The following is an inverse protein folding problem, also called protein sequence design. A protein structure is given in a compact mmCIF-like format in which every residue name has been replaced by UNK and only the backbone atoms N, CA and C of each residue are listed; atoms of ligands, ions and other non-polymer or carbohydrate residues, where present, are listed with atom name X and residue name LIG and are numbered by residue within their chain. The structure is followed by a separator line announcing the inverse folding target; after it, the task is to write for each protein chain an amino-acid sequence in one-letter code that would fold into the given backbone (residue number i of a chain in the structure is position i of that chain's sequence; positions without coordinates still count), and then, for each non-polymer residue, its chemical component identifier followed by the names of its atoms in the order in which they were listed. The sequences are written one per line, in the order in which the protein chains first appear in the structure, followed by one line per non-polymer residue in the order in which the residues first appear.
data_IF_378108029897
#
_entry.id   IF_378108029897
#
_cell.length_a   1.000
_cell.length_b   1.000
_cell.length_c   1.000
_cell.angle_alpha   90.00
_cell.angle_beta   90.00
_cell.angle_gamma   90.00
#
_symmetry.space_group_name_H-M   'P 1'
#
loop_
_entity.id
_entity.type
_entity.pdbx_description
1 polymer ?
#
# COMPACT_ATOMS: atom_id res chain seq x y z
N UNK A 1 -19.32 -2.44 -7.00
CA UNK A 1 -19.10 -3.22 -5.65
C UNK A 1 -17.82 -2.56 -4.51
N UNK A 2 -17.37 -2.42 -3.29
CA UNK A 2 -16.32 -1.77 -2.85
C UNK A 2 -15.18 -2.50 -2.91
N UNK A 3 -15.28 -3.62 -2.88
CA UNK A 3 -13.98 -4.17 -2.72
C UNK A 3 -13.64 -4.53 -4.43
N UNK A 4 -14.17 -3.98 -5.31
CA UNK A 4 -13.67 -4.45 -6.52
C UNK A 4 -13.44 -2.56 -6.91
N UNK A 5 -13.63 -1.83 -6.68
CA UNK A 5 -12.81 -0.55 -6.83
C UNK A 5 -11.74 -0.54 -6.12
N UNK A 6 -11.80 -1.14 -4.69
CA UNK A 6 -10.41 -0.59 -4.35
C UNK A 6 -9.07 -1.43 -4.80
N UNK A 7 -9.50 -3.20 -5.44
CA UNK A 7 -8.52 -3.60 -6.26
C UNK A 7 -8.40 -2.42 -7.73
N UNK A 8 -9.52 -2.31 -8.36
CA UNK A 8 -9.05 -1.65 -9.21
C UNK A 8 -8.22 0.16 -9.23
N UNK A 9 -8.46 0.59 -8.06
CA UNK A 9 -7.46 2.13 -8.10
C UNK A 9 -5.88 1.36 -7.51
N UNK A 10 -5.98 0.32 -6.70
CA UNK A 10 -4.60 -0.61 -6.77
C UNK A 10 -3.86 -0.65 -8.03
N UNK A 11 -4.52 -0.86 -8.85
CA UNK A 11 -4.13 -1.44 -10.24
C UNK A 11 -3.69 -0.36 -10.57
N UNK A 12 -4.32 0.82 -10.56
CA UNK A 12 -3.96 1.98 -11.51
C UNK A 12 -3.03 2.37 -10.58
N UNK A 13 -2.44 2.34 -9.25
CA UNK A 13 -1.59 2.99 -8.88
C UNK A 13 -0.42 2.26 -8.83
N UNK A 14 -0.52 0.73 -9.14
CA UNK A 14 0.43 0.38 -9.37
C UNK A 14 1.89 1.18 -10.01
N UNK A 15 1.46 0.77 -11.38
CA UNK A 15 2.51 1.83 -11.84
C UNK A 15 3.07 3.08 -11.51
N UNK A 16 2.84 3.90 -10.77
CA UNK A 16 3.29 4.79 -10.22
C UNK A 16 4.26 4.77 -9.44
N UNK A 17 3.89 3.55 -8.53
CA UNK A 17 4.35 2.93 -7.24
C UNK A 17 5.48 2.50 -7.28
N UNK A 18 5.94 1.27 -8.54
CA UNK A 18 6.88 1.26 -8.83
C UNK A 18 7.99 1.95 -9.67
N UNK A 19 7.46 3.07 -9.50
CA UNK A 19 8.43 4.12 -10.63
C UNK A 19 9.43 4.67 -9.18
N UNK A 20 9.11 4.77 -7.83
CA UNK A 20 9.38 5.62 -7.08
C UNK A 20 11.54 4.38 -6.53
N UNK A 21 11.86 5.54 -6.87
CA UNK A 21 12.85 4.57 -6.24
C UNK A 21 13.44 4.36 -4.96
N UNK A 22 13.92 3.23 -5.02
CA UNK A 22 13.57 2.10 -3.70
C UNK A 22 12.24 1.37 -3.21
N UNK A 23 11.70 1.72 -3.92
CA UNK A 23 10.42 0.52 -3.78
C UNK A 23 10.98 -1.01 -3.80
N UNK A 24 10.14 -1.66 -3.44
CA UNK A 24 10.83 -2.97 -3.29
C UNK A 24 9.79 -3.87 -3.66
N UNK A 25 8.34 -4.25 -2.38
CA UNK A 25 6.99 -4.51 -3.69
C UNK A 25 6.41 -4.11 -2.47
N UNK A 26 4.94 -4.74 -3.37
CA UNK A 26 3.56 -4.38 -2.72
C UNK A 26 2.79 -5.09 -3.03
N UNK A 27 1.85 -5.68 -1.63
CA UNK A 27 0.92 -6.72 -1.87
C UNK A 27 -0.28 -6.65 -1.31
N UNK A 28 -1.15 -7.08 -1.08
CA UNK A 28 -2.96 -6.44 -0.42
C UNK A 28 -3.75 -7.73 -0.22
N UNK A 29 -4.04 -7.35 0.95
CA UNK A 29 -5.06 -8.70 1.50
C UNK A 29 -6.14 -8.21 1.97
N UNK A 30 -6.88 -8.62 1.94
CA UNK A 30 -8.19 -8.80 2.54
C UNK A 30 -8.61 -9.19 3.80
N UNK A 31 -9.30 -8.44 4.80
CA UNK A 31 -9.51 -9.42 5.89
C UNK A 31 -10.30 -10.65 5.94
N UNK A 32 -9.97 -11.39 7.04
CA UNK A 32 -10.89 -12.58 7.23
C UNK A 32 -11.99 -12.55 8.23
N UNK A 33 -11.55 -11.30 8.91
CA UNK A 33 -12.37 -10.90 10.29
C UNK A 33 -13.22 -9.84 10.09
N UNK A 34 -12.67 -8.82 8.96
CA UNK A 34 -13.58 -7.21 9.18
C UNK A 34 -14.19 -7.52 7.82
N UNK A 35 -15.84 -7.40 7.41
CA UNK A 35 -15.75 -7.09 6.18
C UNK A 35 -15.27 -5.84 5.81
N UNK A 36 -15.06 -5.65 4.55
CA UNK A 36 -14.57 -4.43 3.71
C UNK A 36 -13.69 -3.73 4.20
N UNK A 37 -12.65 -4.82 4.90
CA UNK A 37 -11.25 -3.83 5.44
C UNK A 37 -10.16 -4.96 4.41
N UNK A 38 -9.24 -3.66 4.06
CA UNK A 38 -8.54 -4.31 3.25
C UNK A 38 -6.60 -3.44 3.95
N UNK A 39 -5.68 -4.18 3.69
CA UNK A 39 -4.42 -4.16 3.64
C UNK A 39 -3.16 -3.83 2.53
N UNK A 40 -2.95 -2.76 2.42
CA UNK A 40 -1.62 -2.80 1.58
C UNK A 40 -0.31 -2.90 1.97
N UNK A 41 0.24 -3.76 2.26
CA UNK A 41 1.59 -4.15 3.00
C UNK A 41 2.66 -3.81 1.57
N UNK A 42 3.50 -2.77 1.68
CA UNK A 42 4.65 -2.63 0.71
C UNK A 42 6.10 -2.38 1.60
N UNK A 43 7.42 -2.80 0.85
CA UNK A 43 8.45 -2.52 1.26
C UNK A 43 9.23 -1.98 0.79
N UNK A 44 10.10 -1.16 1.31
CA UNK A 44 10.94 -0.03 0.94
C UNK A 44 12.54 -0.11 1.53
N UNK A 45 13.25 0.20 0.23
CA UNK A 45 14.51 0.38 0.96
C UNK A 45 14.69 1.43 2.29
N UNK A 46 14.20 2.49 2.08
CA UNK A 46 14.81 3.61 3.07
C UNK A 46 13.69 4.20 3.64
N UNK A 47 13.40 5.31 4.62
CA UNK A 47 12.46 5.96 4.75
C UNK A 47 12.23 7.13 3.72
N UNK A 48 13.38 7.72 3.42
CA UNK A 48 13.04 8.50 2.23
C UNK A 48 12.48 8.25 0.92
N UNK A 49 12.59 7.24 0.96
CA UNK A 49 11.76 6.47 -0.49
C UNK A 49 10.53 6.49 0.32
N UNK A 50 9.91 5.73 1.30
CA UNK A 50 8.35 6.14 2.03
C UNK A 50 8.19 7.35 1.86
N UNK A 51 8.74 8.25 2.08
CA UNK A 51 8.06 9.56 2.17
C UNK A 51 7.88 10.18 0.91
N UNK A 52 8.61 9.89 -0.07
CA UNK A 52 8.70 10.41 -1.30
C UNK A 52 7.12 9.98 -2.22
N UNK A 53 7.12 8.45 -1.65
CA UNK A 53 5.84 7.98 -2.48
C UNK A 53 4.45 8.72 -1.50
N UNK A 54 4.45 8.39 -0.24
CA UNK A 54 3.41 9.25 0.55
C UNK A 54 3.18 10.74 0.36
N UNK A 55 4.33 11.45 -0.42
CA UNK A 55 3.80 12.81 -0.83
C UNK A 55 3.35 12.71 -2.35
N UNK A 56 3.71 11.97 -2.99
CA UNK A 56 2.57 11.48 -4.34
C UNK A 56 1.67 10.97 -4.32
N UNK A 57 1.09 10.10 -3.01
CA UNK A 57 -0.10 9.25 -2.74
C UNK A 57 -0.53 9.92 -2.84
N UNK A 58 -0.53 11.00 -1.35
CA UNK A 58 -1.79 11.83 -0.82
C UNK A 58 -2.43 12.64 -1.85
N UNK A 59 -1.26 13.35 -3.24
CA UNK A 59 -1.48 13.72 -4.48
C UNK A 59 -3.13 13.00 -5.04
N UNK A 60 -2.28 11.59 -5.59
CA UNK A 60 -3.13 10.92 -6.37
C UNK A 60 -4.67 10.33 -5.50
N UNK A 61 -4.77 10.39 -3.98
CA UNK A 61 -5.65 10.09 -3.42
C UNK A 61 -6.13 10.95 -3.45
N UNK A 62 -5.96 12.12 -3.53
CA UNK A 62 -7.14 13.20 -3.13
C UNK A 62 -8.07 13.46 -4.40
N UNK A 63 -7.22 13.27 -5.58
CA UNK A 63 -8.17 13.41 -6.90
C UNK A 63 -8.83 12.01 -7.34
N UNK A 64 -8.22 11.13 -6.80
CA UNK A 64 -9.01 9.42 -6.64
C UNK A 64 -10.46 9.82 -6.03
N UNK A 65 -10.26 10.11 -4.69
CA UNK A 65 -11.38 10.14 -3.63
C UNK A 65 -12.40 11.20 -4.23
N UNK A 66 -12.31 12.44 -4.94
CA UNK A 66 -12.79 13.36 -5.52
C UNK A 66 -13.74 12.84 -6.59
N UNK A 67 -13.17 11.66 -7.27
CA UNK A 67 -13.51 11.05 -8.26
C UNK A 67 -14.76 9.59 -7.88
N UNK A 68 -14.78 9.05 -6.89
CA UNK A 68 -14.90 7.54 -6.33
C UNK A 68 -15.40 7.63 -4.87
N UNK A 69 -15.16 8.38 -4.14
CA UNK A 69 -14.90 8.02 -2.53
C UNK A 69 -15.23 6.28 -2.31
N UNK A 70 -14.25 5.68 -2.53
CA UNK A 70 -13.66 4.58 -2.11
C UNK A 70 -13.84 4.56 -1.07
N UNK A 71 -13.25 5.25 -0.41
CA UNK A 71 -12.44 4.94 0.89
C UNK A 71 -13.35 5.88 1.98
N UNK A 72 -14.13 5.14 3.37
CA UNK A 72 -14.59 5.72 4.32
C UNK A 72 -13.32 6.04 5.41
N UNK A 73 -12.43 5.33 5.66
CA UNK A 73 -11.52 5.56 6.52
C UNK A 73 -10.46 4.82 6.09
N UNK A 74 -9.27 5.24 6.33
CA UNK A 74 -7.83 4.20 6.36
C UNK A 74 -7.14 4.82 7.05
N UNK A 75 -5.61 3.95 7.44
CA UNK A 75 -4.28 3.94 8.40
C UNK A 75 -3.47 3.83 8.00
N UNK A 76 -2.64 4.64 7.49
CA UNK A 76 -0.66 4.07 7.04
C UNK A 76 -0.09 4.03 8.33
N UNK A 77 0.33 2.90 8.84
CA UNK A 77 1.35 2.68 9.60
C UNK A 77 2.82 2.40 9.36
N UNK A 78 3.68 3.21 9.90
CA UNK A 78 5.06 3.00 9.11
C UNK A 78 6.01 2.30 9.79
N UNK A 79 6.62 1.28 9.62
CA UNK A 79 7.43 0.36 10.37
C UNK A 79 8.58 -0.01 10.00
N UNK A 80 9.88 0.02 10.88
CA UNK A 80 11.14 -0.45 10.28
C UNK A 80 11.46 -1.75 10.64
N UNK A 81 11.04 -2.81 9.61
CA UNK A 81 11.82 -4.09 9.92
C UNK A 81 13.26 -4.22 10.60
N UNK A 82 13.28 -4.63 11.77
CA UNK A 82 14.17 -4.85 12.80
C UNK A 82 15.19 -6.12 12.54
N UNK A 83 14.16 -7.40 11.79
CA UNK A 83 14.49 -8.77 11.76
C UNK A 83 13.75 -9.04 10.40
N UNK A 84 14.30 -10.26 9.74
CA UNK A 84 13.41 -11.14 9.26
C UNK A 84 13.48 -12.26 8.93
N UNK A 85 13.02 -13.70 8.98
CA UNK A 85 13.13 -14.64 9.03
C UNK A 85 12.60 -15.47 7.78
N UNK A 86 12.94 -16.28 6.83
CA UNK A 86 12.53 -17.38 6.29
C UNK A 86 12.66 -18.89 6.06
N UNK A 87 11.89 -19.84 6.25
CA UNK A 87 12.31 -21.40 6.65
C UNK A 87 13.47 -21.66 6.04
N UNK A 88 14.00 -20.82 5.15
CA UNK A 88 15.24 -21.38 4.52
C UNK A 88 16.31 -20.79 5.73
N UNK A 89 16.12 -19.71 6.51
CA UNK A 89 17.22 -19.06 7.47
C UNK A 89 17.51 -19.65 8.55
N UNK A 90 16.83 -21.04 8.60
CA UNK A 90 16.27 -22.01 9.84
C UNK A 90 16.97 -22.81 10.14
N UNK A 91 18.21 -23.13 9.98
CA UNK A 91 19.20 -24.23 9.57
C UNK A 91 20.11 -24.64 11.25
#
# INVERSE_FOLDING_TARGET
EVGQRYFDLAAELKPELEKIDGFISVERFESLVTPNKYVSLSFWRDEASVARWREQDNHLTAQMLGKTEVFADFRISVAEVARQYSLADRV
#
